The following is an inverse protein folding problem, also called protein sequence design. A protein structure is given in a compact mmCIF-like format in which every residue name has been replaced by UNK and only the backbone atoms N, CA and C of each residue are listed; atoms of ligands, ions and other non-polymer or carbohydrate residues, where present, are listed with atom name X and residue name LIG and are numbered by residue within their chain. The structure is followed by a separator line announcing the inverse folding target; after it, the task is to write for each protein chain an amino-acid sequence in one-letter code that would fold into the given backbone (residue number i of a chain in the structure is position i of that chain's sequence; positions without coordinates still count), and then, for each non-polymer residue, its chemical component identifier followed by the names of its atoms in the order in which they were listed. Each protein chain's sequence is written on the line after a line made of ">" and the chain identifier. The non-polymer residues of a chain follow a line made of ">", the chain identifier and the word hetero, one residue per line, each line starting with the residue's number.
data_IF_496062071264
#
_entry.id   IF_496062071264
#
_cell.length_a   1.000
_cell.length_b   1.000
_cell.length_c   1.000
_cell.angle_alpha   90.00
_cell.angle_beta   90.00
_cell.angle_gamma   90.00
#
_symmetry.space_group_name_H-M   'P 1'
#
loop_
_entity.id
_entity.type
_entity.pdbx_description
1 polymer ?
#
# COMPACT_ATOMS: atom_id res chain seq x y z
N UNK A 1 -7.70 -66.55 11.33
CA UNK A 1 -6.67 -66.22 10.67
C UNK A 1 -6.36 -65.75 9.34
N UNK A 2 -6.77 -64.56 8.67
CA UNK A 2 -5.98 -63.02 9.10
C UNK A 2 -7.45 -62.15 8.60
N UNK A 3 -7.83 -61.00 9.05
CA UNK A 3 -6.62 -59.75 8.84
C UNK A 3 -6.78 -58.60 7.83
N UNK A 4 -7.32 -57.33 8.12
CA UNK A 4 -6.79 -56.02 7.70
C UNK A 4 -7.94 -55.51 6.61
N UNK A 5 -8.39 -54.02 6.73
CA UNK A 5 -8.15 -53.22 6.01
C UNK A 5 -9.65 -52.89 5.28
N UNK A 6 -10.34 -51.72 5.17
CA UNK A 6 -9.92 -50.19 5.30
C UNK A 6 -11.23 -49.05 5.23
N UNK A 7 -11.15 -48.34 6.07
CA UNK A 7 -11.48 -47.66 6.03
C UNK A 7 -12.81 -46.64 5.14
N UNK A 8 -13.89 -46.18 5.91
CA UNK A 8 -14.76 -45.67 5.25
C UNK A 8 -15.62 -44.61 6.10
N UNK A 9 -15.09 -43.68 6.72
CA UNK A 9 -15.70 -42.91 7.97
C UNK A 9 -16.43 -40.93 6.98
N UNK A 10 -17.81 -40.81 6.96
CA UNK A 10 -18.36 -40.50 5.66
C UNK A 10 -18.60 -38.44 6.38
N UNK A 11 -17.86 -38.11 5.36
CA UNK A 11 -18.20 -36.75 5.45
C UNK A 11 -18.91 -36.35 6.65
N UNK A 12 -18.56 -35.17 7.68
CA UNK A 12 -18.62 -34.67 8.39
C UNK A 12 -18.44 -32.81 7.14
N UNK A 13 -19.33 -32.70 6.57
CA UNK A 13 -19.51 -31.08 5.93
C UNK A 13 -20.03 -30.49 7.29
N UNK A 14 -19.31 -30.11 8.40
CA UNK A 14 -19.83 -28.85 9.26
C UNK A 14 -18.64 -27.57 9.72
N UNK A 15 -18.33 -27.10 7.93
CA UNK A 15 -17.98 -25.62 8.12
C UNK A 15 -17.57 -25.08 9.14
N UNK A 16 -16.42 -25.56 9.85
CA UNK A 16 -15.56 -24.61 10.44
C UNK A 16 -15.56 -23.23 9.91
N UNK A 17 -15.82 -22.18 10.10
CA UNK A 17 -15.69 -20.68 9.43
C UNK A 17 -14.54 -20.38 10.43
N UNK A 18 -13.56 -20.69 10.09
CA UNK A 18 -12.64 -20.22 11.03
C UNK A 18 -12.64 -18.41 10.70
N UNK A 19 -12.75 -17.76 12.32
CA UNK A 19 -12.84 -16.55 12.29
C UNK A 19 -11.33 -16.16 12.74
N UNK A 20 -10.33 -16.86 11.19
CA UNK A 20 -9.00 -16.30 11.51
C UNK A 20 -8.34 -15.57 10.37
N UNK A 21 -9.23 -15.48 9.75
CA UNK A 21 -8.32 -15.05 8.23
C UNK A 21 -8.91 -13.27 7.97
N UNK A 22 -8.80 -13.28 8.79
CA UNK A 22 -8.81 -11.16 8.62
C UNK A 22 -7.54 -10.55 9.01
N UNK A 23 -6.66 -11.19 9.71
CA UNK A 23 -5.32 -10.86 10.19
C UNK A 23 -3.98 -11.60 9.39
N UNK A 24 -4.48 -11.85 8.48
CA UNK A 24 -3.51 -12.15 7.54
C UNK A 24 -3.11 -11.25 5.93
N UNK A 25 -3.48 -10.13 6.25
CA UNK A 25 -2.75 -9.37 5.04
C UNK A 25 -1.43 -9.71 4.51
N UNK A 26 -1.69 -10.43 2.93
CA UNK A 26 -0.14 -10.99 2.58
C UNK A 26 1.15 -9.97 2.75
N UNK A 27 1.83 -10.48 3.62
CA UNK A 27 2.77 -9.68 4.16
C UNK A 27 4.21 -9.26 3.24
N UNK A 28 3.74 -8.99 2.41
CA UNK A 28 4.28 -9.25 1.31
C UNK A 28 4.94 -8.17 0.18
N UNK A 29 4.68 -7.26 0.16
CA UNK A 29 4.51 -5.97 -0.84
C UNK A 29 4.53 -4.71 -0.63
N UNK A 30 5.49 -4.08 0.98
CA UNK A 30 6.38 -3.69 1.08
C UNK A 30 7.20 -3.61 2.04
N UNK A 31 7.79 -4.64 1.07
CA UNK A 31 9.47 -5.18 0.97
C UNK A 31 10.34 -3.83 1.46
N UNK A 32 10.68 -3.48 2.93
CA UNK A 32 11.58 -2.57 3.36
C UNK A 32 10.96 -1.06 3.25
N UNK A 33 9.43 -0.89 2.63
CA UNK A 33 8.95 0.88 3.14
C UNK A 33 8.67 0.16 4.32
N UNK A 34 8.74 1.40 5.60
CA UNK A 34 8.14 1.63 6.62
C UNK A 34 7.76 2.72 7.31
N UNK A 35 6.86 3.04 7.84
CA UNK A 35 6.20 4.28 8.13
C UNK A 35 7.24 5.09 8.54
N UNK A 36 8.29 4.86 9.36
CA UNK A 36 9.30 5.62 9.73
C UNK A 36 10.36 6.42 8.49
N UNK A 37 10.55 5.48 7.27
CA UNK A 37 11.38 6.03 6.55
C UNK A 37 10.18 6.48 5.17
N UNK A 38 8.87 6.35 5.61
CA UNK A 38 8.21 7.58 5.06
C UNK A 38 7.85 8.80 5.63
N UNK A 39 7.89 8.98 6.97
CA UNK A 39 8.16 10.15 7.85
C UNK A 39 9.40 10.91 7.88
N UNK A 40 10.83 10.41 6.87
CA UNK A 40 12.08 10.76 6.80
C UNK A 40 11.97 10.99 5.77
N UNK A 41 11.79 10.62 4.77
CA UNK A 41 11.01 11.30 2.85
C UNK A 41 10.67 11.83 2.72
N UNK A 42 9.59 11.94 3.46
CA UNK A 42 8.57 12.89 2.89
C UNK A 42 8.05 14.10 3.98
N UNK A 43 9.14 15.66 3.86
CA UNK A 43 9.65 16.15 4.85
C UNK A 43 8.03 17.46 4.35
N UNK A 44 8.15 17.83 2.58
CA UNK A 44 7.57 18.59 2.37
C UNK A 44 5.97 18.25 2.09
N UNK A 45 5.57 17.11 2.10
CA UNK A 45 4.17 16.74 2.52
C UNK A 45 3.49 16.98 4.08
N UNK A 46 4.72 16.81 5.12
CA UNK A 46 4.04 17.03 6.48
C UNK A 46 4.43 18.93 6.67
N UNK A 47 5.15 19.19 6.03
CA UNK A 47 4.47 20.71 6.35
C UNK A 47 4.09 21.55 5.13
N UNK A 48 3.32 20.89 3.94
CA UNK A 48 2.51 21.39 3.89
C UNK A 48 0.83 20.67 4.28
N UNK A 49 0.89 19.99 4.31
CA UNK A 49 -0.19 19.27 5.45
C UNK A 49 -0.56 19.35 7.05
N UNK A 50 0.75 20.18 7.49
CA UNK A 50 0.54 19.93 8.97
C UNK A 50 0.37 18.63 9.61
N UNK A 51 0.81 17.46 9.03
CA UNK A 51 0.35 16.23 9.16
C UNK A 51 1.83 15.67 9.51
N UNK A 52 1.36 14.80 10.37
CA UNK A 52 2.99 13.98 11.40
C UNK A 52 2.44 12.27 10.62
N UNK A 53 3.36 11.31 9.67
CA UNK A 53 3.60 10.11 9.50
C UNK A 53 4.02 9.44 10.35
N UNK A 54 3.59 9.36 11.90
CA UNK A 54 3.69 8.64 13.05
C UNK A 54 3.30 7.04 12.99
N UNK A 55 2.10 6.79 12.22
CA UNK A 55 1.54 5.89 12.00
C UNK A 55 0.68 5.41 10.73
N UNK A 56 0.78 3.95 10.43
CA UNK A 56 0.35 3.52 8.97
C UNK A 56 -1.22 4.23 8.92
N UNK A 57 -2.23 3.85 10.50
CA UNK A 57 -2.84 4.18 10.63
C UNK A 57 -3.39 6.10 10.52
N UNK A 58 -2.85 7.06 11.30
CA UNK A 58 -2.93 7.87 10.88
C UNK A 58 -2.03 8.35 9.46
N UNK A 59 -1.34 7.85 8.57
CA UNK A 59 -1.61 8.51 6.81
C UNK A 59 -2.53 7.64 6.38
N UNK A 60 -3.16 6.80 6.62
CA UNK A 60 -4.90 6.25 6.10
C UNK A 60 -5.86 7.42 6.14
N UNK A 61 -5.77 7.76 7.30
CA UNK A 61 -6.98 9.24 7.27
C UNK A 61 -6.54 10.50 6.91
N UNK A 62 -4.93 10.20 6.54
CA UNK A 62 -4.90 11.39 5.86
C UNK A 62 -4.59 11.53 4.29
N UNK A 63 -5.03 10.04 3.77
CA UNK A 63 -5.42 9.62 2.45
C UNK A 63 -6.31 10.61 1.44
N UNK A 64 -7.32 11.27 2.10
CA UNK A 64 -8.42 12.26 1.73
C UNK A 64 -7.37 13.17 1.27
N UNK A 65 -6.83 14.18 2.54
CA UNK A 65 -5.99 15.67 2.21
C UNK A 65 -4.73 15.10 0.99
N UNK A 66 -4.22 14.03 0.98
CA UNK A 66 -3.35 13.96 -0.06
C UNK A 66 -4.17 13.17 -1.22
N UNK A 67 -5.11 12.82 -1.65
CA UNK A 67 -5.97 12.47 -2.82
C UNK A 67 -6.15 13.63 -3.63
N UNK A 68 -6.27 14.85 -2.94
CA UNK A 68 -7.05 16.14 -3.30
C UNK A 68 -5.41 16.40 -4.02
N UNK A 69 -4.86 16.92 -3.07
CA UNK A 69 -3.46 17.29 -2.99
C UNK A 69 -2.99 16.89 -5.07
N UNK A 70 -2.81 15.74 -5.05
CA UNK A 70 -2.25 15.16 -6.28
C UNK A 70 -3.15 15.17 -7.42
N UNK A 71 -4.76 15.49 -6.73
CA UNK A 71 -6.15 15.51 -8.00
C UNK A 71 -6.02 13.99 -8.32
N UNK A 72 -6.11 12.92 -7.36
CA UNK A 72 -6.44 11.48 -7.54
C UNK A 72 -8.11 11.37 -7.00
N UNK A 73 -8.81 10.56 -7.91
CA UNK A 73 -10.00 10.61 -7.52
C UNK A 73 -10.43 9.44 -6.68
N UNK A 74 -11.13 9.31 -5.53
CA UNK A 74 -11.17 8.25 -4.55
C UNK A 74 -11.77 7.02 -5.52
N UNK A 75 -12.54 6.86 -6.76
CA UNK A 75 -12.58 5.71 -7.44
C UNK A 75 -11.30 4.96 -7.69
N UNK A 76 -9.97 6.04 -8.23
CA UNK A 76 -8.98 5.58 -8.55
C UNK A 76 -8.07 5.08 -7.27
N UNK A 77 -8.53 5.85 -6.03
CA UNK A 77 -7.68 5.27 -4.49
C UNK A 77 -8.49 4.05 -4.45
N UNK A 78 -9.86 3.72 -4.30
CA UNK A 78 -10.39 2.22 -4.14
C UNK A 78 -9.52 1.55 -4.85
N UNK A 79 -10.27 1.61 -6.29
CA UNK A 79 -9.55 0.58 -7.06
C UNK A 79 -7.99 0.20 -6.99
N UNK A 80 -6.90 1.34 -6.29
CA UNK A 80 -5.37 0.77 -5.90
C UNK A 80 -5.46 -0.08 -4.55
N UNK A 81 -6.63 0.88 -3.81
CA UNK A 81 -6.67 -0.24 -2.08
C UNK A 81 -7.10 -1.78 -2.52
N UNK A 82 -7.91 -2.20 -3.59
CA UNK A 82 -8.42 -3.28 -3.47
C UNK A 82 -7.67 -4.27 -4.70
N UNK A 83 -6.82 -3.77 -5.32
CA UNK A 83 -5.69 -4.13 -6.18
C UNK A 83 -4.27 -4.65 -5.52
N UNK A 84 -3.63 -3.82 -4.37
CA UNK A 84 -2.38 -3.92 -3.73
C UNK A 84 -2.84 -3.54 -2.30
N UNK A 85 -3.51 -3.43 -1.94
CA UNK A 85 -4.38 -3.46 -0.66
C UNK A 85 -3.81 -1.26 -0.18
N UNK A 86 -4.58 -1.36 1.22
CA UNK A 86 -4.41 0.11 1.74
C UNK A 86 -2.84 0.54 1.80
N UNK A 87 -2.22 -0.09 2.83
CA UNK A 87 -1.15 0.60 2.85
C UNK A 87 -0.31 0.67 2.05
N UNK A 88 0.01 -0.50 1.17
CA UNK A 88 0.81 0.29 -0.40
C UNK A 88 0.41 0.81 -0.86
N UNK A 89 -0.77 1.35 -1.11
CA UNK A 89 -1.23 2.26 -1.71
C UNK A 89 -1.29 3.78 -1.37
N UNK A 90 -1.59 3.59 0.27
CA UNK A 90 -0.92 4.72 1.29
C UNK A 90 0.46 5.27 0.85
N UNK A 91 1.02 4.48 0.86
CA UNK A 91 2.82 4.69 0.60
C UNK A 91 2.89 5.10 -0.69
N UNK A 92 1.96 4.38 -1.85
CA UNK A 92 2.47 5.08 -3.28
C UNK A 92 1.84 6.24 -3.14
N UNK A 93 1.15 7.20 -2.26
CA UNK A 93 0.09 8.05 -2.57
C UNK A 93 0.79 9.02 -2.20
N UNK A 94 1.90 9.27 -0.56
CA UNK A 94 2.70 10.08 -0.01
C UNK A 94 3.81 10.04 -0.48
N UNK A 95 4.40 9.39 -1.57
CA UNK A 95 5.34 9.34 -2.50
C UNK A 95 5.31 10.07 -3.32
N UNK A 96 4.31 9.77 -4.10
CA UNK A 96 3.91 10.88 -5.12
C UNK A 96 3.70 11.72 -4.79
N UNK A 97 2.41 12.44 -3.54
CA UNK A 97 2.07 13.66 -3.06
C UNK A 97 4.09 14.04 -3.18
N UNK A 98 4.36 13.67 -2.21
CA UNK A 98 6.10 14.60 -2.11
C UNK A 98 6.97 14.57 -2.91
N UNK A 99 6.83 13.59 -3.79
CA UNK A 99 7.45 14.22 -5.23
C UNK A 99 7.45 15.19 -5.93
N UNK A 100 5.80 15.40 -6.35
CA UNK A 100 4.87 16.36 -6.67
C UNK A 100 5.24 17.91 -6.28
N UNK A 101 5.13 17.88 -4.70
CA UNK A 101 5.59 18.87 -4.33
C UNK A 101 6.75 19.28 -4.21
N UNK A 102 7.73 18.63 -4.33
CA UNK A 102 9.41 18.59 -4.05
C UNK A 102 10.08 19.45 -5.62
N UNK A 103 9.23 18.64 -6.71
CA UNK A 103 9.14 18.76 -7.95
C UNK A 103 8.22 19.41 -8.86
N UNK A 104 7.51 20.34 -8.76
CA UNK A 104 6.35 20.31 -9.73
C UNK A 104 6.52 20.16 -11.12
N UNK A 105 7.48 20.77 -11.62
CA UNK A 105 7.89 20.37 -13.12
C UNK A 105 7.86 18.70 -13.73
N UNK A 106 8.20 17.87 -12.41
CA UNK A 106 8.85 16.87 -13.15
C UNK A 106 7.70 15.78 -12.83
N UNK A 107 6.58 15.95 -12.57
CA UNK A 107 5.28 15.42 -12.33
C UNK A 107 4.03 16.14 -13.36
N UNK A 108 3.92 16.48 -13.85
CA UNK A 108 3.50 17.00 -14.86
C UNK A 108 1.60 16.38 -14.31
N UNK A 109 1.20 15.41 -14.08
CA UNK A 109 -0.10 14.34 -13.81
C UNK A 109 0.00 13.62 -12.41
N UNK A 110 -0.14 14.43 -11.08
CA UNK A 110 0.74 13.26 -9.97
C UNK A 110 -0.72 12.42 -10.09
N UNK A 111 -1.54 12.57 -10.03
CA UNK A 111 -2.66 11.05 -10.09
C UNK A 111 -2.62 10.38 -10.90
N UNK A 112 -2.34 10.37 -12.12
CA UNK A 112 -1.68 9.96 -13.25
C UNK A 112 -0.58 8.85 -12.98
N UNK A 113 0.72 9.73 -12.20
CA UNK A 113 1.75 9.14 -12.13
C UNK A 113 1.32 7.95 -11.23
N UNK A 114 0.40 8.22 -9.94
CA UNK A 114 -0.17 7.67 -9.08
C UNK A 114 -0.74 6.01 -9.86
N UNK A 115 -1.46 6.36 -10.77
CA UNK A 115 -2.00 4.98 -11.73
C UNK A 115 -1.40 4.46 -12.12
N UNK A 116 -0.07 4.78 -12.70
CA UNK A 116 0.62 4.00 -13.12
C UNK A 116 2.03 3.43 -12.28
N UNK A 117 2.29 3.92 -11.29
CA UNK A 117 2.60 2.97 -10.16
C UNK A 117 2.39 2.06 -9.75
N UNK A 118 0.48 1.69 -9.62
CA UNK A 118 0.00 1.06 -9.28
C UNK A 118 -0.32 -0.24 -10.10
N UNK A 119 -0.43 0.32 -11.41
CA UNK A 119 -0.20 -0.74 -13.12
C UNK A 119 1.00 -1.57 -12.51
N UNK A 120 2.28 -0.63 -12.61
CA UNK A 120 3.81 -1.50 -12.37
C UNK A 120 3.70 -2.28 -11.29
N UNK A 121 2.96 -2.17 -9.89
CA UNK A 121 2.75 -2.92 -8.79
C UNK A 121 2.47 -3.85 -9.05
N UNK A 122 0.73 -4.05 -10.00
CA UNK A 122 -0.09 -5.42 -10.02
C UNK A 122 0.69 -6.15 -10.65
N UNK A 123 1.92 -6.00 -12.36
CA UNK A 123 2.77 -6.48 -12.92
C UNK A 123 4.01 -6.93 -12.58
N UNK A 124 4.02 -6.73 -10.56
CA UNK A 124 4.93 -6.92 -9.83
C UNK A 124 6.70 -6.43 -10.57
N UNK A 125 6.54 -5.15 -11.03
CA UNK A 125 7.45 -4.41 -11.41
C UNK A 125 7.63 -3.27 -10.78
N UNK A 126 6.74 -2.67 -9.65
CA UNK A 126 7.60 -2.18 -8.55
C UNK A 126 8.00 -2.08 -7.81
N UNK A 127 9.47 -1.65 -8.16
CA UNK A 127 10.61 -1.38 -6.81
C UNK A 127 10.48 0.05 -5.88
N UNK A 128 8.74 -0.20 -5.20
CA UNK A 128 8.94 0.88 -4.54
C UNK A 128 10.10 1.26 -3.16
N UNK A 129 10.69 0.27 -3.09
CA UNK A 129 12.21 0.45 -2.36
C UNK A 129 12.77 2.12 -2.86
N UNK A 130 13.09 1.37 -4.51
CA UNK A 130 14.44 2.23 -4.83
C UNK A 130 13.80 3.37 -5.07
N UNK A 131 12.38 3.89 -5.18
CA UNK A 131 11.46 5.18 -5.47
C UNK A 131 11.47 5.49 -4.05
N UNK A 132 11.66 5.20 -2.85
CA UNK A 132 11.47 6.03 -1.49
C UNK A 132 12.82 6.26 -1.23
N UNK A 133 13.85 4.99 -1.69
CA UNK A 133 15.12 5.48 -0.86
C UNK A 133 16.06 6.58 -1.91
N UNK A 134 15.69 7.03 -3.07
CA UNK A 134 15.34 8.00 -4.01
C UNK A 134 15.00 9.27 -3.56
N UNK A 135 13.70 9.35 -2.71
CA UNK A 135 13.71 10.58 -2.07
C UNK A 135 14.36 10.76 -0.66
N UNK A 136 14.75 9.30 0.31
CA UNK A 136 15.42 9.64 1.33
C UNK A 136 17.33 10.12 1.06
N UNK A 137 17.63 9.98 0.33
CA UNK A 137 19.39 9.67 -0.18
C UNK A 137 19.64 11.06 -1.17
N UNK A 138 18.28 12.17 -1.64
CA UNK A 138 18.19 13.24 -2.07
C UNK A 138 18.52 13.95 -1.42
N UNK A 139 18.01 14.33 0.04
CA UNK A 139 17.54 15.56 1.30
C UNK A 139 18.87 15.76 1.61
#
# INVERSE_FOLDING_TARGET
>A
MPAAGKQANSDNLRTSFKTNELNQLPSTNLSGVSIGLLDSACSDVKETLQLELSSWSGLLERTEDLRHLIGLSEAAWQSACVSQGRHLSAACLVVVAEKALRDPDAIARPGGYFRAMIDRANDGKLHLQKSVFGLASGA
#
